data_IF_889468825030
#
_entry.id   IF_889468825030
#
_cell.length_a   1.000
_cell.length_b   1.000
_cell.length_c   1.000
_cell.angle_alpha   90.00
_cell.angle_beta   90.00
_cell.angle_gamma   90.00
#
_symmetry.space_group_name_H-M   'P 1'
#
loop_
_entity.id
_entity.type
_entity.pdbx_description
1 polymer ?
#
# COMPACT_ATOMS: atom_id res chain seq x y z
N UNK A 1 -25.34 37.92 -23.78
CA UNK A 1 -24.96 39.19 -24.07
C UNK A 1 -23.34 39.59 -24.78
N UNK A 2 -23.18 39.49 -25.26
CA UNK A 2 -21.73 39.66 -25.92
C UNK A 2 -21.19 41.06 -25.85
N UNK A 3 -20.53 41.90 -24.71
CA UNK A 3 -20.48 42.89 -24.82
C UNK A 3 -18.81 42.91 -25.16
N UNK A 4 -18.28 43.53 -26.20
CA UNK A 4 -17.03 44.18 -26.37
C UNK A 4 -16.56 44.61 -25.48
N UNK A 5 -15.11 43.86 -24.72
CA UNK A 5 -14.29 44.33 -23.54
C UNK A 5 -13.21 45.14 -24.30
N UNK A 6 -13.14 46.64 -24.62
CA UNK A 6 -11.78 46.77 -25.42
C UNK A 6 -10.97 46.78 -24.17
N UNK A 7 -9.42 46.63 -24.48
CA UNK A 7 -8.45 46.35 -23.53
C UNK A 7 -7.69 47.43 -24.05
N UNK A 8 -6.83 48.32 -23.15
CA UNK A 8 -6.08 49.40 -24.07
C UNK A 8 -4.46 48.92 -23.67
N UNK A 9 -3.40 48.79 -24.56
CA UNK A 9 -2.07 48.21 -24.32
C UNK A 9 -1.04 48.39 -23.44
N UNK A 10 -1.70 50.06 -22.53
CA UNK A 10 -1.01 50.79 -21.53
C UNK A 10 -1.89 50.01 -20.38
N UNK A 11 -2.89 49.62 -20.37
CA UNK A 11 -3.46 48.60 -19.05
C UNK A 11 -3.30 47.30 -18.51
N UNK A 12 -2.21 46.49 -19.82
CA UNK A 12 -1.93 44.88 -19.32
C UNK A 12 -0.49 45.30 -19.49
N UNK A 13 0.33 44.12 -19.00
CA UNK A 13 1.61 43.97 -19.02
C UNK A 13 1.81 42.99 -19.78
N UNK A 14 2.06 43.36 -21.18
CA UNK A 14 2.20 42.23 -22.24
C UNK A 14 1.16 41.93 -23.36
N UNK A 15 1.45 40.71 -24.00
CA UNK A 15 0.07 40.20 -24.71
C UNK A 15 -0.73 39.78 -24.02
N UNK A 16 -1.88 39.82 -24.60
CA UNK A 16 -3.20 39.01 -23.65
C UNK A 16 -2.97 37.51 -24.76
N UNK A 17 -2.69 35.96 -23.78
CA UNK A 17 -2.56 35.10 -24.22
C UNK A 17 -4.44 34.38 -24.71
N UNK A 18 -4.04 34.30 -26.02
CA UNK A 18 -4.99 33.36 -26.32
C UNK A 18 -5.75 32.12 -26.18
N UNK A 19 -6.62 31.36 -26.80
CA UNK A 19 -7.39 30.47 -26.58
C UNK A 19 -6.68 29.25 -26.85
N UNK A 20 -5.52 29.26 -27.74
CA UNK A 20 -4.65 28.18 -28.53
C UNK A 20 -3.36 28.92 -28.13
N UNK A 21 -2.73 27.61 -27.32
CA UNK A 21 -0.92 27.43 -26.69
C UNK A 21 -0.57 26.66 -27.62
N UNK A 22 0.42 27.52 -28.79
CA UNK A 22 1.18 26.93 -28.98
C UNK A 22 2.96 27.29 -28.48
N UNK A 23 2.78 27.56 -27.16
CA UNK A 23 4.40 28.07 -26.52
C UNK A 23 4.80 27.31 -25.51
N UNK A 24 3.74 26.08 -25.42
CA UNK A 24 3.97 25.42 -24.03
C UNK A 24 4.70 23.45 -25.09
N UNK A 25 5.36 23.12 -24.81
CA UNK A 25 5.56 22.26 -25.64
C UNK A 25 4.97 20.79 -24.44
N UNK A 26 5.38 19.53 -25.40
CA UNK A 26 5.31 18.62 -24.43
C UNK A 26 6.50 18.01 -23.30
N UNK A 27 6.43 17.45 -22.73
CA UNK A 27 7.34 16.87 -21.42
C UNK A 27 8.44 16.48 -22.58
N UNK A 28 9.62 17.04 -22.21
CA UNK A 28 11.09 16.44 -22.74
C UNK A 28 11.58 14.94 -22.26
N UNK A 29 11.43 14.19 -23.27
CA UNK A 29 12.02 12.63 -22.42
C UNK A 29 13.20 12.95 -21.89
N UNK A 30 14.60 13.89 -22.06
CA UNK A 30 15.59 14.18 -21.23
C UNK A 30 15.14 15.42 -20.18
N UNK A 31 14.03 15.53 -20.00
CA UNK A 31 13.73 16.29 -19.13
C UNK A 31 13.79 16.32 -17.66
N UNK A 32 14.04 17.48 -16.51
CA UNK A 32 14.46 17.23 -15.14
C UNK A 32 12.86 17.02 -14.81
N UNK A 33 11.69 17.12 -15.01
CA UNK A 33 10.60 17.46 -14.66
C UNK A 33 10.61 15.84 -15.33
N UNK A 34 10.98 14.68 -15.50
CA UNK A 34 9.80 13.81 -16.61
C UNK A 34 10.22 12.27 -15.56
N UNK A 35 8.78 11.88 -14.98
CA UNK A 35 8.46 10.97 -14.11
C UNK A 35 8.03 9.49 -14.65
N UNK A 36 9.04 9.53 -16.05
CA UNK A 36 8.74 8.48 -16.72
C UNK A 36 6.86 7.76 -16.95
N UNK A 37 5.93 8.82 -16.53
CA UNK A 37 4.88 8.57 -17.03
C UNK A 37 4.39 8.60 -18.65
N UNK A 38 3.62 7.21 -18.86
CA UNK A 38 3.58 7.72 -20.50
C UNK A 38 3.05 9.17 -20.86
N UNK A 39 1.55 9.53 -20.26
CA UNK A 39 0.99 10.39 -20.46
C UNK A 39 0.75 11.62 -19.83
N UNK A 40 2.35 11.71 -19.39
CA UNK A 40 2.55 13.07 -18.35
C UNK A 40 2.32 14.16 -19.16
N UNK A 41 1.77 15.23 -18.47
CA UNK A 41 1.36 16.20 -18.69
C UNK A 41 2.68 17.40 -17.92
N UNK A 42 3.13 18.11 -19.08
CA UNK A 42 4.38 19.35 -18.54
C UNK A 42 3.76 20.37 -17.16
N UNK A 43 4.59 20.34 -16.62
CA UNK A 43 4.39 21.73 -15.69
C UNK A 43 3.97 23.20 -16.10
N UNK A 44 4.46 23.72 -16.93
CA UNK A 44 4.20 24.74 -17.59
C UNK A 44 2.53 25.06 -17.92
N UNK A 45 1.85 24.19 -18.43
CA UNK A 45 0.91 24.01 -19.13
C UNK A 45 -0.24 24.16 -17.51
N UNK A 46 0.10 23.47 -16.84
CA UNK A 46 -0.60 23.45 -14.91
C UNK A 46 -0.15 24.68 -14.18
N UNK A 47 0.65 24.95 -14.98
CA UNK A 47 0.79 26.27 -13.80
C UNK A 47 0.43 27.80 -14.24
N UNK A 48 0.05 27.58 -15.73
CA UNK A 48 -0.44 28.96 -16.31
C UNK A 48 -1.89 28.43 -16.11
N UNK A 49 -2.80 27.33 -15.99
CA UNK A 49 -4.07 27.27 -15.84
C UNK A 49 -4.10 27.79 -14.37
N UNK A 50 -3.38 27.49 -13.52
CA UNK A 50 -3.52 27.46 -12.03
C UNK A 50 -3.33 28.71 -11.42
N UNK A 51 -2.45 29.85 -12.17
CA UNK A 51 -2.09 30.89 -11.76
C UNK A 51 -3.66 31.83 -12.40
N UNK A 52 -3.85 31.20 -13.76
CA UNK A 52 -5.15 32.00 -14.02
C UNK A 52 -6.49 32.13 -13.53
N UNK A 53 -6.66 30.59 -12.53
CA UNK A 53 -7.46 30.25 -12.15
C UNK A 53 -8.11 29.96 -10.95
N UNK A 54 -6.83 30.18 -9.89
CA UNK A 54 -7.13 30.32 -8.51
C UNK A 54 -6.01 31.20 -7.76
N UNK A 55 -6.06 31.59 -6.49
CA UNK A 55 -5.62 32.42 -5.50
C UNK A 55 -4.03 31.27 -4.96
N UNK A 56 -3.47 32.40 -4.39
CA UNK A 56 -2.11 31.08 -3.24
C UNK A 56 -3.59 31.00 -1.97
N UNK A 57 -3.47 29.86 -1.25
CA UNK A 57 -4.18 28.90 -0.75
C UNK A 57 -5.11 28.60 -0.85
N UNK A 58 -5.90 28.58 -2.39
CA UNK A 58 -7.51 28.12 -2.96
C UNK A 58 -6.93 26.36 -3.09
N UNK A 59 -8.03 25.45 -3.25
CA UNK A 59 -7.79 24.39 -3.26
C UNK A 59 -7.80 24.03 -4.23
N UNK A 60 -7.02 23.05 -5.19
CA UNK A 60 -7.24 22.73 -6.57
C UNK A 60 -7.14 21.44 -5.98
N UNK A 61 -8.13 20.31 -7.49
CA UNK A 61 -8.63 19.31 -7.03
C UNK A 61 -8.67 18.25 -8.60
N UNK A 62 -7.80 17.26 -8.41
CA UNK A 62 -7.61 16.40 -9.66
C UNK A 62 -8.30 14.72 -9.61
N UNK A 63 -8.80 14.73 -10.26
CA UNK A 63 -9.47 13.36 -9.75
C UNK A 63 -8.99 12.08 -11.02
N UNK A 64 -7.60 12.84 -11.83
CA UNK A 64 -7.30 11.74 -12.93
C UNK A 64 -5.62 12.00 -12.80
N UNK A 65 -5.20 12.32 -11.98
CA UNK A 65 -3.96 13.04 -11.35
C UNK A 65 -3.06 12.08 -11.80
N UNK A 66 -2.46 10.78 -12.57
CA UNK A 66 -2.04 10.17 -13.44
C UNK A 66 -0.39 10.39 -12.72
N UNK A 67 0.38 11.03 -13.26
CA UNK A 67 1.88 11.38 -12.48
C UNK A 67 1.81 12.72 -12.08
N UNK A 68 0.74 12.70 -11.05
CA UNK A 68 1.06 13.93 -10.19
C UNK A 68 1.54 15.64 -10.81
N UNK A 69 1.23 15.54 -11.66
CA UNK A 69 1.87 17.25 -12.22
C UNK A 69 0.77 18.45 -12.05
N UNK A 70 -0.56 18.05 -11.65
CA UNK A 70 -1.48 19.19 -11.30
C UNK A 70 -1.16 19.45 -9.77
N UNK A 71 -0.60 18.20 -8.74
CA UNK A 71 -0.56 18.29 -7.65
C UNK A 71 0.47 19.39 -7.15
N UNK A 72 1.90 18.61 -7.83
CA UNK A 72 3.39 19.03 -7.85
C UNK A 72 3.05 20.36 -7.85
N UNK A 73 2.45 20.96 -8.92
CA UNK A 73 2.34 22.19 -9.65
C UNK A 73 1.44 23.32 -8.23
N UNK A 74 -0.02 22.97 -8.22
CA UNK A 74 -0.24 23.64 -6.74
C UNK A 74 0.29 23.31 -5.39
N UNK A 75 1.03 22.60 -4.94
CA UNK A 75 2.20 22.91 -4.08
C UNK A 75 3.48 23.64 -4.15
N UNK A 76 3.93 23.85 -5.60
CA UNK A 76 4.82 24.72 -5.61
C UNK A 76 4.67 26.30 -5.37
N UNK A 77 2.97 26.46 -5.90
CA UNK A 77 2.78 27.31 -5.95
C UNK A 77 1.76 28.16 -4.74
N UNK A 78 1.98 27.09 -3.76
CA UNK A 78 1.16 27.47 -2.52
C UNK A 78 -0.28 27.11 -2.59
N UNK A 79 -0.67 26.58 -3.63
CA UNK A 79 -2.51 25.89 -3.05
C UNK A 79 -2.01 24.59 -2.24
N UNK A 80 -3.42 24.16 -1.91
CA UNK A 80 -3.83 23.47 -1.38
C UNK A 80 -4.39 22.37 -2.63
N UNK A 81 -4.51 20.88 -2.03
CA UNK A 81 -4.90 19.77 -3.46
C UNK A 81 -5.27 19.28 -2.86
N UNK A 82 -5.81 17.92 -3.46
CA UNK A 82 -6.77 16.52 -3.74
C UNK A 82 -6.63 15.91 -4.60
N UNK A 83 -5.89 15.05 -4.60
CA UNK A 83 -5.70 14.10 -6.28
C UNK A 83 -6.30 12.67 -5.72
N UNK A 84 -7.10 12.01 -6.61
CA UNK A 84 -7.07 10.77 -6.69
C UNK A 84 -7.07 9.99 -8.16
N UNK A 85 -6.37 8.97 -8.06
CA UNK A 85 -6.40 7.98 -9.26
C UNK A 85 -6.60 6.79 -9.01
N UNK A 86 -7.48 6.13 -10.05
CA UNK A 86 -7.87 4.87 -9.83
C UNK A 86 -6.67 3.83 -9.56
N UNK A 87 -5.48 3.92 -9.95
CA UNK A 87 -4.09 3.15 -10.76
C UNK A 87 -3.13 3.63 -9.40
N UNK A 88 -2.67 2.49 -8.42
CA UNK A 88 -1.66 2.65 -7.64
C UNK A 88 -0.90 2.84 -7.69
N UNK A 89 -0.39 2.36 -9.71
CA UNK A 89 0.83 3.04 -9.82
C UNK A 89 1.05 4.55 -10.12
N UNK A 90 -0.06 4.78 -10.64
CA UNK A 90 -0.16 6.63 -10.68
C UNK A 90 -0.09 7.39 -8.97
N UNK A 91 -0.52 6.61 -8.41
CA UNK A 91 -0.46 7.42 -7.08
C UNK A 91 0.75 7.19 -6.46
N UNK A 92 1.75 5.92 -6.65
CA UNK A 92 3.04 5.75 -6.35
C UNK A 92 3.98 6.77 -6.43
N UNK A 93 3.83 7.21 -8.07
CA UNK A 93 4.67 7.94 -8.89
C UNK A 93 3.93 9.17 -8.41
N UNK A 94 3.10 9.65 -8.03
CA UNK A 94 2.52 11.09 -7.72
C UNK A 94 3.11 11.44 -5.90
N UNK A 95 3.19 10.37 -5.33
CA UNK A 95 3.64 10.61 -3.73
C UNK A 95 5.35 10.41 -4.15
N UNK A 96 5.81 9.31 -5.19
CA UNK A 96 7.53 9.99 -4.66
C UNK A 96 7.75 11.57 -5.48
N UNK A 97 6.71 11.91 -6.69
CA UNK A 97 6.82 12.98 -7.13
C UNK A 97 6.95 14.02 -5.79
N UNK A 98 5.95 13.90 -5.46
CA UNK A 98 5.62 15.01 -3.90
C UNK A 98 6.36 15.08 -2.98
N UNK A 99 7.06 14.37 -2.46
CA UNK A 99 8.02 14.00 -1.77
C UNK A 99 9.47 14.54 -2.06
N UNK A 100 9.43 14.71 -3.64
CA UNK A 100 11.02 15.28 -4.41
C UNK A 100 10.63 16.97 -4.07
N UNK A 101 9.80 17.60 -3.91
CA UNK A 101 9.11 18.68 -3.48
C UNK A 101 10.20 19.23 -2.62
N UNK A 102 10.93 20.48 -2.56
CA UNK A 102 12.09 20.77 -1.04
C UNK A 102 10.73 21.63 -0.26
N UNK A 103 10.59 20.92 0.72
CA UNK A 103 9.46 21.69 1.74
C UNK A 103 7.98 21.30 1.84
N UNK A 104 8.05 20.49 0.65
CA UNK A 104 6.65 19.85 0.74
C UNK A 104 5.91 19.84 1.63
N UNK A 105 4.55 20.41 2.20
CA UNK A 105 3.35 20.23 3.01
C UNK A 105 3.16 18.66 3.59
N UNK A 106 3.00 18.32 4.59
CA UNK A 106 2.83 16.95 5.13
C UNK A 106 1.39 16.34 4.51
N UNK A 107 1.22 15.39 3.71
CA UNK A 107 0.20 14.92 3.05
C UNK A 107 -0.66 13.32 3.44
N UNK A 108 -1.44 13.66 3.59
CA UNK A 108 -1.99 11.71 3.86
C UNK A 108 -2.23 11.59 2.05
N UNK A 109 -1.87 9.80 2.11
CA UNK A 109 -2.39 8.77 1.40
C UNK A 109 -3.31 8.15 2.14
N UNK A 110 -4.86 8.13 1.50
CA UNK A 110 -5.89 7.54 2.17
C UNK A 110 -6.68 6.63 0.62
N UNK A 111 -6.14 5.63 1.15
CA UNK A 111 -7.35 4.05 0.02
C UNK A 111 -8.43 3.83 0.69
N UNK A 112 -9.31 4.25 -0.24
CA UNK A 112 -11.15 4.20 0.29
C UNK A 112 -11.05 2.70 -0.01
N UNK A 113 -10.57 1.83 0.13
CA UNK A 113 -10.71 0.03 0.31
C UNK A 113 -11.97 -0.52 1.74
N UNK A 114 -11.84 0.65 2.70
CA UNK A 114 -12.89 0.45 3.79
C UNK A 114 -14.61 0.40 3.14
N UNK A 115 -14.31 1.43 2.67
CA UNK A 115 -16.01 1.63 2.38
C UNK A 115 -16.61 1.13 1.07
N UNK A 116 -15.23 0.58 -0.17
CA UNK A 116 -16.05 -0.07 -1.36
C UNK A 116 -16.03 -1.49 -0.70
N UNK A 117 -15.26 -1.81 -0.19
CA UNK A 117 -15.80 -3.72 0.27
C UNK A 117 -17.07 -3.68 0.96
N UNK A 118 -17.84 -3.01 2.15
CA UNK A 118 -18.42 -3.31 2.71
C UNK A 118 -19.49 -2.25 1.62
N UNK A 119 -19.66 -1.38 0.79
CA UNK A 119 -20.55 -1.46 -0.12
C UNK A 119 -20.79 -2.47 -1.22
N UNK A 120 -19.87 -2.99 -1.55
CA UNK A 120 -19.98 -4.55 -2.50
C UNK A 120 -20.52 -5.51 -2.08
N UNK A 121 -19.97 -5.89 -0.96
CA UNK A 121 -20.77 -6.53 0.13
C UNK A 121 -22.58 -6.63 0.04
N UNK A 122 -22.57 -5.20 0.70
CA UNK A 122 -24.45 -5.02 0.60
C UNK A 122 -24.67 -5.45 -0.69
N UNK A 123 -24.13 -4.67 -2.24
CA UNK A 123 -24.57 -4.72 -3.04
C UNK A 123 -24.70 -6.57 -4.02
N UNK A 124 -23.53 -6.94 -3.73
CA UNK A 124 -23.41 -8.26 -4.11
C UNK A 124 -24.25 -9.47 -3.40
N UNK A 125 -24.28 -9.28 -2.31
CA UNK A 125 -25.33 -10.22 -1.05
C UNK A 125 -26.09 -10.29 -0.29
N UNK A 126 -26.65 -8.63 -0.04
CA UNK A 126 -28.21 -8.10 0.20
C UNK A 126 -29.10 -7.61 -0.65
N UNK A 127 -30.24 -8.29 -0.02
CA UNK A 127 -31.12 -8.50 -0.82
C UNK A 127 -32.31 -6.89 -0.86
N UNK A 128 -33.04 -6.57 -1.87
CA UNK A 128 -33.46 -5.24 -1.97
C UNK A 128 -34.83 -5.54 -0.78
N UNK A 129 -35.27 -6.63 0.06
CA UNK A 129 -35.42 -6.42 1.37
C UNK A 129 -34.99 -6.46 2.60
N UNK A 130 -35.88 -5.24 3.61
CA UNK A 130 -34.71 -5.16 4.87
C UNK A 130 -33.98 -6.45 5.38
N UNK A 131 -33.00 -6.39 5.53
CA UNK A 131 -31.43 -7.15 6.22
C UNK A 131 -31.80 -8.07 7.15
N UNK A 132 -31.60 -9.70 6.36
CA UNK A 132 -30.62 -9.64 8.29
C UNK A 132 -29.94 -9.90 7.34
N UNK A 133 -28.69 -9.07 8.94
CA UNK A 133 -27.48 -9.05 8.42
C UNK A 133 -26.34 -10.11 8.54
N UNK A 134 -26.96 -10.67 9.27
CA UNK A 134 -25.96 -12.42 9.59
C UNK A 134 -26.08 -13.18 8.45
N UNK A 135 -27.45 -13.08 7.36
CA UNK A 135 -27.13 -13.74 6.00
C UNK A 135 -26.47 -13.28 4.93
N UNK A 136 -26.67 -12.27 4.96
CA UNK A 136 -25.30 -11.38 3.79
C UNK A 136 -23.92 -11.88 4.72
N UNK A 137 -23.67 -11.72 6.01
CA UNK A 137 -22.22 -12.06 6.29
C UNK A 137 -21.92 -13.94 5.62
N UNK A 138 -22.87 -14.56 6.65
CA UNK A 138 -23.24 -16.15 5.56
C UNK A 138 -22.85 -16.11 4.13
N UNK A 139 -23.68 -15.65 3.39
CA UNK A 139 -23.01 -15.63 2.03
C UNK A 139 -21.80 -15.12 1.59
N UNK A 140 -21.45 -14.21 1.88
CA UNK A 140 -19.79 -13.38 2.45
C UNK A 140 -18.68 -14.59 2.47
N UNK A 141 -18.94 -14.92 3.61
CA UNK A 141 -18.30 -16.36 4.06
C UNK A 141 -17.93 -17.56 3.24
N UNK A 142 -19.34 -18.13 2.56
CA UNK A 142 -19.67 -19.04 1.61
C UNK A 142 -18.81 -18.48 0.29
N UNK A 143 -19.00 -17.12 -0.03
CA UNK A 143 -18.18 -16.98 -1.71
C UNK A 143 -16.97 -16.76 -1.41
N UNK A 144 -15.85 -16.58 -0.43
CA UNK A 144 -14.88 -16.63 -0.06
C UNK A 144 -14.03 -17.84 -0.10
N UNK A 145 -14.90 -19.15 1.01
CA UNK A 145 -14.87 -20.29 1.00
C UNK A 145 -14.63 -20.54 -0.95
N UNK A 146 -15.61 -20.94 -1.37
CA UNK A 146 -15.82 -20.85 -2.39
C UNK A 146 -14.57 -21.20 -3.59
N UNK A 147 -13.93 -19.66 -3.55
CA UNK A 147 -13.29 -19.06 -4.22
C UNK A 147 -11.53 -19.69 -3.75
N UNK A 148 -11.86 -19.56 -2.20
CA UNK A 148 -10.61 -20.43 -1.82
C UNK A 148 -10.12 -22.04 -1.92
N UNK A 149 -11.46 -22.63 -2.07
CA UNK A 149 -11.82 -24.07 -2.82
C UNK A 149 -11.69 -24.50 -1.24
N UNK A 150 -12.29 -23.96 -0.62
CA UNK A 150 -12.79 -24.66 1.37
C UNK A 150 -14.42 -25.27 0.87
N UNK A 151 -14.40 -26.18 2.00
CA UNK A 151 -15.94 -27.12 2.34
C UNK A 151 -16.14 -26.19 3.86
N UNK A 152 -17.23 -25.55 3.40
CA UNK A 152 -18.14 -24.82 4.73
C UNK A 152 -18.40 -25.69 6.20
N UNK A 153 -17.67 -25.20 7.12
CA UNK A 153 -18.10 -26.01 8.17
C UNK A 153 -18.59 -25.22 8.83
N UNK A 154 -19.79 -26.24 9.37
CA UNK A 154 -20.97 -25.61 11.03
C UNK A 154 -20.75 -26.05 12.58
N UNK A 155 -21.25 -25.56 13.25
CA UNK A 155 -20.62 -25.79 14.71
C UNK A 155 -19.52 -24.99 15.16
N UNK A 156 -18.48 -24.67 14.64
CA UNK A 156 -17.76 -23.39 15.51
C UNK A 156 -18.01 -22.13 15.55
N UNK A 157 -17.15 -21.72 16.14
CA UNK A 157 -17.33 -19.80 16.72
C UNK A 157 -16.74 -19.29 15.88
N UNK A 158 -15.73 -19.60 15.63
CA UNK A 158 -14.40 -18.86 14.65
C UNK A 158 -14.10 -19.58 13.25
N UNK A 159 -14.23 -20.66 13.30
CA UNK A 159 -13.60 -21.40 12.09
C UNK A 159 -14.80 -21.18 10.74
N UNK A 160 -14.43 -20.82 9.92
CA UNK A 160 -15.64 -20.99 8.89
C UNK A 160 -15.39 -22.12 8.09
N UNK A 161 -14.64 -22.79 7.85
CA UNK A 161 -14.08 -23.98 6.74
C UNK A 161 -13.34 -24.66 6.90
N UNK A 162 -13.19 -26.15 6.09
CA UNK A 162 -11.52 -26.62 5.58
C UNK A 162 -11.42 -26.74 4.64
N UNK A 163 -10.13 -26.91 4.59
CA UNK A 163 -9.67 -26.78 3.25
C UNK A 163 -8.17 -28.35 3.07
N UNK A 164 -8.52 -29.43 2.94
CA UNK A 164 -7.94 -30.67 3.02
C UNK A 164 -8.02 -30.74 4.63
N UNK A 165 -6.67 -30.58 5.22
CA UNK A 165 -6.17 -30.58 6.79
C UNK A 165 -6.27 -29.21 7.28
N UNK A 166 -6.58 -28.62 6.60
CA UNK A 166 -6.45 -26.98 7.15
C UNK A 166 -7.75 -26.77 7.89
N UNK A 167 -8.33 -26.28 8.62
CA UNK A 167 -8.84 -25.24 9.13
C UNK A 167 -9.33 -23.54 8.41
N UNK A 168 -10.06 -23.30 8.14
CA UNK A 168 -10.46 -21.91 7.38
C UNK A 168 -10.92 -20.96 8.21
N UNK A 169 -10.71 -19.67 8.60
CA UNK A 169 -11.30 -18.70 8.82
C UNK A 169 -11.21 -17.22 8.05
N UNK A 170 -12.55 -17.00 7.66
CA UNK A 170 -12.18 -15.73 7.31
C UNK A 170 -12.79 -14.14 7.66
N UNK A 171 -11.96 -13.05 7.87
CA UNK A 171 -12.18 -12.63 8.44
C UNK A 171 -13.49 -11.18 7.85
N UNK A 172 -13.10 -10.59 8.69
CA UNK A 172 -14.14 -9.44 8.53
C UNK A 172 -14.47 -8.96 7.39
N UNK A 173 -15.16 -8.24 6.31
CA UNK A 173 -15.02 -7.46 5.06
C UNK A 173 -14.58 -5.75 5.64
N UNK A 174 -15.05 -5.42 6.49
CA UNK A 174 -14.64 -4.35 6.82
C UNK A 174 -13.78 -3.87 8.19
N UNK A 175 -13.38 -4.64 8.47
CA UNK A 175 -12.13 -4.86 9.78
C UNK A 175 -10.65 -5.59 9.32
N UNK A 176 -9.43 -4.63 9.72
CA UNK A 176 -8.84 -5.67 9.69
C UNK A 176 -8.37 -7.07 10.68
N UNK A 177 -7.81 -8.40 10.44
CA UNK A 177 -8.03 -9.64 11.36
C UNK A 177 -7.26 -8.94 12.65
N UNK A 178 -7.38 -9.24 13.57
CA UNK A 178 -6.76 -8.97 15.09
C UNK A 178 -6.04 -10.01 15.60
N UNK A 179 -4.67 -9.66 16.22
CA UNK A 179 -3.92 -10.92 17.01
C UNK A 179 -5.20 -11.81 17.97
N UNK A 180 -6.24 -10.87 18.71
CA UNK A 180 -7.17 -11.67 19.54
C UNK A 180 -7.81 -12.58 18.37
N UNK A 181 -7.82 -12.35 17.35
CA UNK A 181 -9.13 -13.27 16.74
C UNK A 181 -8.53 -14.52 16.39
N UNK A 182 -7.02 -13.85 15.70
CA UNK A 182 -6.43 -15.08 15.37
C UNK A 182 -5.80 -15.97 16.38
N UNK A 183 -5.67 -15.62 17.62
CA UNK A 183 -5.11 -15.97 18.62
C UNK A 183 -6.73 -17.33 19.08
N UNK A 184 -7.91 -16.49 19.14
CA UNK A 184 -9.12 -17.21 19.30
C UNK A 184 -9.35 -18.57 18.06
N UNK A 185 -9.08 -18.13 17.06
CA UNK A 185 -8.59 -19.25 15.95
C UNK A 185 -8.04 -20.56 16.42
N UNK A 186 -7.02 -20.24 17.09
CA UNK A 186 -5.42 -21.47 17.14
C UNK A 186 -6.10 -21.75 18.51
N UNK A 187 -6.59 -20.91 19.48
CA UNK A 187 -7.42 -21.86 20.59
C UNK A 187 -8.65 -22.91 19.91
N UNK A 188 -9.30 -22.62 18.98
CA UNK A 188 -10.64 -23.70 18.72
C UNK A 188 -10.00 -24.85 17.68
N UNK A 189 -8.80 -24.34 16.68
CA UNK A 189 -8.39 -25.23 16.11
C UNK A 189 -7.45 -26.36 17.01
N UNK A 190 -7.25 -25.82 18.06
CA UNK A 190 -5.98 -26.56 19.27
C UNK A 190 -7.25 -27.60 19.53
N UNK A 191 -8.23 -27.38 20.16
CA UNK A 191 -9.73 -27.83 20.92
C UNK A 191 -10.26 -28.66 20.07
N UNK A 192 -10.45 -28.73 18.70
CA UNK A 192 -10.99 -30.08 17.99
C UNK A 192 -9.77 -30.71 17.51
N UNK A 193 -8.52 -30.79 17.96
CA UNK A 193 -7.21 -31.54 17.29
C UNK A 193 -6.79 -31.51 16.36
N UNK A 194 -7.17 -30.14 15.69
CA UNK A 194 -6.18 -30.09 13.79
C UNK A 194 -5.31 -29.51 14.22
N UNK A 195 -4.19 -29.21 13.39
CA UNK A 195 -2.65 -28.48 13.70
C UNK A 195 -2.52 -27.87 12.57
N UNK A 196 -3.51 -27.40 11.57
CA UNK A 196 -3.13 -26.51 9.99
C UNK A 196 -4.24 -25.19 10.45
N UNK A 197 -4.55 -24.57 10.30
CA UNK A 197 -4.78 -22.88 10.48
C UNK A 197 -4.59 -22.17 9.65
N UNK A 198 -5.66 -21.97 8.15
CA UNK A 198 -5.91 -21.02 7.42
C UNK A 198 -6.48 -19.88 7.82
N UNK A 199 -5.83 -18.54 7.78
CA UNK A 199 -6.89 -17.13 7.95
C UNK A 199 -6.65 -16.04 6.68
N UNK A 200 -7.87 -16.38 6.23
CA UNK A 200 -8.05 -15.18 5.08
C UNK A 200 -8.70 -13.96 5.33
N UNK A 201 -7.67 -12.72 5.39
CA UNK A 201 -8.18 -11.27 5.57
C UNK A 201 -7.75 -10.54 4.33
N UNK A 202 -8.53 -8.91 4.55
CA UNK A 202 -8.65 -8.40 3.41
C UNK A 202 -7.44 -7.20 4.31
N UNK A 203 -7.44 -6.95 5.40
CA UNK A 203 -6.42 -6.35 6.47
C UNK A 203 -6.35 -6.97 7.35
N UNK A 204 -4.96 -6.56 8.04
CA UNK A 204 -4.02 -7.05 9.52
C UNK A 204 -3.80 -5.94 10.33
N UNK A 205 -3.94 -6.33 11.00
CA UNK A 205 -3.40 -5.64 12.63
C UNK A 205 -2.13 -5.45 12.25
N UNK A 206 -1.82 -4.37 12.20
CA UNK A 206 -0.18 -3.34 12.62
C UNK A 206 0.94 -4.28 13.72
N UNK A 207 1.80 -4.37 13.10
CA UNK A 207 2.76 -5.21 13.79
C UNK A 207 2.52 -6.66 14.13
N UNK A 208 1.20 -6.77 13.83
CA UNK A 208 0.45 -8.71 14.24
C UNK A 208 2.14 -9.70 13.64
N UNK A 209 2.15 -9.39 11.96
CA UNK A 209 3.26 -10.56 11.50
C UNK A 209 4.65 -10.02 12.08
N UNK A 210 5.71 -10.66 12.15
CA UNK A 210 5.41 -12.35 12.06
C UNK A 210 5.18 -12.83 14.24
N UNK A 211 5.00 -12.11 15.02
CA UNK A 211 4.86 -12.11 16.05
C UNK A 211 3.79 -13.55 16.21
N UNK A 212 3.01 -13.44 15.40
CA UNK A 212 1.40 -14.49 15.52
C UNK A 212 1.70 -15.74 14.82
N UNK A 213 2.18 -15.84 14.06
CA UNK A 213 3.18 -16.72 13.33
C UNK A 213 4.02 -17.98 14.23
N UNK A 214 5.33 -17.09 14.76
CA UNK A 214 5.69 -17.52 15.57
C UNK A 214 4.96 -18.45 16.90
N UNK A 215 4.19 -17.58 17.30
CA UNK A 215 3.38 -17.96 18.42
C UNK A 215 2.69 -18.79 18.42
N UNK A 216 1.62 -19.17 17.06
CA UNK A 216 0.90 -20.04 16.57
C UNK A 216 1.92 -21.00 16.46
N UNK A 217 3.30 -21.59 15.84
CA UNK A 217 4.29 -22.29 15.51
C UNK A 217 4.31 -23.06 17.14
N UNK A 218 5.28 -22.19 18.19
CA UNK A 218 5.16 -22.47 19.39
C UNK A 218 3.90 -23.19 19.95
N UNK A 219 2.83 -23.05 19.99
CA UNK A 219 1.53 -23.71 20.40
C UNK A 219 1.34 -25.13 19.03
N UNK A 220 2.40 -25.67 18.43
CA UNK A 220 2.09 -26.77 17.47
C UNK A 220 1.26 -26.56 15.50
N UNK A 221 0.83 -24.84 16.41
CA UNK A 221 -0.13 -25.06 14.64
C UNK A 221 0.35 -24.49 13.83
N UNK A 222 0.53 -24.87 12.37
CA UNK A 222 0.79 -24.54 11.14
C UNK A 222 -0.19 -23.47 10.90
N UNK A 223 0.23 -22.36 11.41
CA UNK A 223 -0.31 -20.97 10.45
C UNK A 223 -0.14 -20.12 9.45
N UNK A 224 -1.20 -19.93 8.71
CA UNK A 224 -1.13 -19.34 7.47
C UNK A 224 -2.26 -18.21 7.18
N UNK A 225 -1.48 -16.99 7.15
CA UNK A 225 -1.98 -15.79 6.99
C UNK A 225 -2.76 -15.66 5.46
N UNK A 226 -3.56 -15.43 4.92
CA UNK A 226 -3.12 -15.01 3.44
C UNK A 226 -4.39 -13.88 3.18
N UNK A 227 -4.14 -13.26 2.18
CA UNK A 227 -4.35 -11.53 2.06
C UNK A 227 -5.90 -12.04 0.93
N UNK A 228 -7.06 -11.87 0.98
CA UNK A 228 -8.24 -11.57 0.00
C UNK A 228 -8.13 -10.72 -1.32
N UNK A 229 -7.58 -11.20 -2.46
CA UNK A 229 -7.23 -10.45 -3.20
C UNK A 229 -8.58 -9.27 -3.61
N UNK A 230 -8.30 -7.87 -4.17
CA UNK A 230 -9.11 -7.26 -4.78
C UNK A 230 -10.06 -7.63 -5.61
N UNK A 231 -9.82 -8.38 -6.54
CA UNK A 231 -10.19 -9.08 -7.56
C UNK A 231 -11.79 -10.17 -7.28
N UNK A 232 -11.11 -10.50 -6.61
CA UNK A 232 -12.66 -11.17 -5.61
C UNK A 232 -13.94 -10.13 -5.93
N UNK A 233 -13.67 -8.92 -5.95
CA UNK A 233 -14.78 -7.81 -6.11
C UNK A 233 -15.49 -7.72 -7.47
N UNK A 234 -14.18 -8.05 -8.52
CA UNK A 234 -14.48 -8.20 -9.91
C UNK A 234 -15.13 -9.42 -10.29
N UNK A 235 -16.04 -9.25 -10.60
CA UNK A 235 -17.18 -10.31 -11.49
C UNK A 235 -16.88 -11.05 -12.63
N UNK A 236 -15.77 -10.35 -13.46
CA UNK A 236 -14.79 -10.96 -14.74
C UNK A 236 -13.85 -11.97 -14.33
N UNK A 237 -13.09 -11.32 -13.42
CA UNK A 237 -12.35 -12.28 -12.88
C UNK A 237 -12.72 -13.34 -12.24
N UNK A 238 -13.70 -13.19 -11.42
CA UNK A 238 -14.70 -14.45 -10.58
C UNK A 238 -14.66 -15.39 -11.43
N UNK A 239 -15.31 -14.67 -12.71
CA UNK A 239 -16.05 -16.02 -13.89
C UNK A 239 -15.17 -16.82 -14.70
N UNK A 240 -13.94 -16.30 -14.52
CA UNK A 240 -12.57 -16.45 -15.37
C UNK A 240 -12.15 -17.60 -14.37
N UNK A 241 -12.27 -17.32 -13.31
CA UNK A 241 -11.48 -18.59 -12.55
C UNK A 241 -10.31 -17.73 -12.07
N UNK A 242 -9.74 -16.71 -12.67
CA UNK A 242 -8.33 -15.70 -12.68
C UNK A 242 -8.29 -15.63 -11.12
N UNK A 243 -8.67 -15.81 -10.02
CA UNK A 243 -8.94 -15.39 -8.56
C UNK A 243 -7.62 -15.86 -7.89
N UNK A 244 -6.32 -15.35 -7.37
CA UNK A 244 -5.57 -16.02 -6.31
C UNK A 244 -4.99 -16.10 -5.19
N UNK A 245 -5.08 -16.64 -4.49
CA UNK A 245 -4.89 -15.96 -2.74
C UNK A 245 -3.21 -16.22 -2.77
N UNK A 246 -3.42 -14.96 -1.82
CA UNK A 246 -1.77 -14.92 -1.27
C UNK A 246 -1.31 -15.04 0.12
N UNK A 247 -0.35 -15.59 0.50
CA UNK A 247 0.22 -15.54 1.47
C UNK A 247 0.60 -13.58 1.94
N UNK A 248 0.32 -13.70 2.88
CA UNK A 248 1.19 -12.58 3.47
C UNK A 248 2.53 -12.32 3.60
N UNK A 249 2.67 -11.08 2.75
CA UNK A 249 4.40 -10.78 2.68
C UNK A 249 5.35 -10.79 4.62
N UNK A 250 5.71 -11.40 4.34
CA UNK A 250 6.65 -11.37 5.70
C UNK A 250 8.14 -11.01 5.73
N UNK A 251 8.82 -10.35 6.04
CA UNK A 251 10.16 -10.34 6.27
C UNK A 251 10.91 -10.52 7.39
N UNK A 252 12.29 -11.12 7.04
CA UNK A 252 13.06 -11.49 8.15
C UNK A 252 14.33 -10.36 7.79
N UNK A 253 14.58 -10.13 9.25
CA UNK A 253 15.86 -9.25 9.91
C UNK A 253 16.86 -9.89 10.66
N UNK A 254 17.97 -10.04 10.53
CA UNK A 254 19.24 -9.81 11.29
C UNK A 254 19.41 -8.56 11.87
N UNK A 255 19.33 -8.36 13.11
CA UNK A 255 19.52 -7.12 13.93
C UNK A 255 20.81 -7.59 14.79
N UNK A 256 21.83 -6.76 14.45
CA UNK A 256 23.33 -6.57 15.62
C UNK A 256 23.53 -5.34 16.21
N UNK A 257 23.89 -5.65 17.57
CA UNK A 257 23.97 -4.71 17.97
C UNK A 257 25.37 -4.86 18.40
N UNK A 258 26.56 -3.34 18.82
CA UNK A 258 27.58 -3.79 19.38
C UNK A 258 27.83 -2.75 20.52
N UNK A 259 29.02 -2.98 21.34
CA UNK A 259 29.69 -2.38 22.62
C UNK A 259 29.51 -1.07 22.44
N UNK A 260 29.89 -0.01 20.56
CA UNK A 260 30.08 1.19 20.91
C UNK A 260 28.33 1.78 20.37
N UNK A 261 27.41 1.01 20.97
CA UNK A 261 25.65 1.32 21.26
C UNK A 261 25.27 1.99 19.93
N UNK A 262 25.70 0.80 18.58
CA UNK A 262 25.91 0.81 16.88
C UNK A 262 24.39 -0.66 16.60
N UNK A 263 23.84 -0.28 16.17
CA UNK A 263 22.75 -1.01 15.53
C UNK A 263 22.93 -1.50 14.01
N UNK A 264 22.55 -2.30 13.54
CA UNK A 264 22.50 -3.00 11.75
C UNK A 264 21.47 -3.79 11.57
N UNK A 265 20.37 -3.28 10.94
CA UNK A 265 19.91 -4.35 10.76
C UNK A 265 19.98 -4.89 8.73
N UNK A 266 19.83 -6.22 8.75
CA UNK A 266 20.33 -6.59 7.62
C UNK A 266 19.23 -7.58 7.00
N UNK A 267 18.36 -7.33 6.09
CA UNK A 267 17.02 -8.06 5.53
C UNK A 267 17.70 -9.35 4.87
N UNK A 268 17.16 -10.52 5.49
CA UNK A 268 17.61 -11.70 5.15
C UNK A 268 16.96 -12.64 4.59
N UNK A 269 15.41 -12.44 4.25
CA UNK A 269 14.47 -12.78 3.29
C UNK A 269 13.14 -11.47 3.47
N UNK A 270 12.48 -11.41 2.16
CA UNK A 270 11.55 -11.64 1.67
C UNK A 270 10.09 -12.32 1.08
N UNK A 271 9.31 -12.69 1.82
CA UNK A 271 8.21 -13.41 1.07
C UNK A 271 7.25 -12.42 0.20
N UNK A 272 7.38 -12.59 -0.85
CA UNK A 272 6.67 -11.39 -2.04
C UNK A 272 5.43 -13.14 -2.47
N UNK A 273 4.47 -12.52 -2.34
CA UNK A 273 3.18 -13.78 -2.52
C UNK A 273 3.01 -13.54 -4.14
N UNK A 274 3.08 -12.19 -4.53
CA UNK A 274 2.61 -12.15 -5.99
C UNK A 274 3.03 -12.30 -7.41
N UNK A 275 4.33 -13.46 -7.02
CA UNK A 275 5.12 -13.54 -8.32
C UNK A 275 4.13 -14.02 -9.16
N UNK A 276 3.45 -14.36 -8.96
CA UNK A 276 2.34 -14.54 -9.99
C UNK A 276 1.54 -14.05 -11.17
N UNK A 277 1.32 -12.59 -10.12
CA UNK A 277 0.98 -11.78 -11.45
C UNK A 277 2.40 -11.53 -12.39
N UNK A 278 3.62 -11.46 -12.00
CA UNK A 278 4.49 -11.15 -12.94
C UNK A 278 4.49 -12.07 -13.94
N UNK A 279 4.41 -10.87 -15.46
CA UNK A 279 4.51 -11.50 -16.33
C UNK A 279 5.99 -12.66 -16.55
N UNK A 280 5.39 -13.90 -17.56
CA UNK A 280 6.53 -14.87 -17.77
C UNK A 280 7.59 -14.34 -17.95
N UNK A 281 8.14 -13.86 -18.88
CA UNK A 281 9.03 -13.07 -19.42
C UNK A 281 9.99 -12.10 -18.41
N UNK A 282 9.01 -11.84 -17.57
CA UNK A 282 9.86 -11.01 -16.56
C UNK A 282 10.47 -11.14 -15.52
N UNK A 283 8.91 -12.60 -14.82
CA UNK A 283 9.70 -13.24 -13.82
C UNK A 283 10.98 -13.98 -13.94
N UNK A 284 11.00 -14.56 -15.30
CA UNK A 284 12.72 -15.33 -15.41
C UNK A 284 13.70 -14.42 -15.11
N UNK A 285 13.46 -13.29 -15.32
CA UNK A 285 14.44 -12.19 -14.90
C UNK A 285 14.90 -11.75 -13.53
N UNK A 286 14.16 -12.17 -12.16
CA UNK A 286 14.12 -12.50 -11.10
C UNK A 286 14.64 -13.33 -10.99
N UNK A 287 15.78 -13.07 -10.01
CA UNK A 287 16.88 -14.16 -9.36
C UNK A 287 16.90 -14.17 -8.29
N UNK A 288 16.45 -13.88 -7.20
CA UNK A 288 16.41 -13.69 -6.24
C UNK A 288 15.05 -12.69 -5.02
N UNK A 289 15.04 -13.14 -4.04
CA UNK A 289 14.05 -12.70 -2.97
C UNK A 289 13.82 -10.81 -2.95
N UNK A 290 15.24 -10.76 -3.13
CA UNK A 290 15.59 -8.61 -2.99
C UNK A 290 15.26 -8.27 -4.34
N UNK A 291 15.15 -9.03 -5.38
CA UNK A 291 14.02 -8.21 -6.66
C UNK A 291 12.83 -8.18 -6.34
N UNK A 292 12.51 -8.56 -5.65
CA UNK A 292 10.70 -7.93 -5.23
C UNK A 292 10.90 -6.66 -4.77
N UNK A 293 11.86 -6.12 -4.25
CA UNK A 293 11.95 -4.94 -3.58
C UNK A 293 12.89 -3.43 -4.28
N UNK A 294 11.56 -2.51 -4.01
CA UNK A 294 11.71 -1.23 -4.93
C UNK A 294 12.65 -0.64 -3.94
N UNK A 295 11.96 -0.41 -2.42
CA UNK A 295 12.43 0.10 -1.61
C UNK A 295 12.41 -0.06 -0.24
N UNK A 296 13.39 0.23 0.83
CA UNK A 296 12.93 -0.27 2.19
C UNK A 296 13.41 0.79 2.96
N UNK A 297 13.23 1.34 4.16
CA UNK A 297 13.03 2.03 5.04
C UNK A 297 13.65 1.51 6.78
N UNK A 298 13.46 2.54 7.53
CA UNK A 298 14.06 2.09 9.05
C UNK A 298 13.77 3.16 9.78
N UNK A 299 12.84 2.93 10.88
CA UNK A 299 12.31 4.24 11.85
C UNK A 299 13.41 3.42 13.23
N UNK A 300 14.54 4.19 13.72
CA UNK A 300 15.21 3.69 14.75
C UNK A 300 14.54 3.85 15.65
N UNK A 301 13.45 4.38 16.01
CA UNK A 301 13.00 4.60 17.33
C UNK A 301 11.00 4.99 17.25
N UNK A 302 10.90 4.09 16.72
CA UNK A 302 9.40 4.35 16.19
C UNK A 302 8.83 3.98 17.59
N UNK A 303 7.59 5.06 18.00
CA UNK A 303 7.00 5.26 19.45
C UNK A 303 5.41 5.07 18.57
N UNK A 304 4.87 4.29 18.03
CA UNK A 304 3.75 4.24 17.59
C UNK A 304 2.96 5.13 16.64
N UNK A 305 3.54 5.85 16.41
CA UNK A 305 3.02 7.11 15.74
C UNK A 305 3.70 7.30 14.59
N UNK A 306 3.70 8.33 13.79
CA UNK A 306 4.10 8.59 12.25
C UNK A 306 5.37 7.78 12.04
N UNK A 307 5.49 7.16 11.28
CA UNK A 307 6.82 6.39 11.07
C UNK A 307 7.78 7.51 10.09
N UNK A 308 9.13 7.38 10.93
CA UNK A 308 10.20 8.46 11.18
C UNK A 308 10.99 7.61 10.19
N UNK A 309 11.38 8.36 8.87
CA UNK A 309 12.38 8.04 7.94
C UNK A 309 13.77 8.49 8.27
N UNK A 310 14.07 7.27 9.42
CA UNK A 310 15.96 6.93 9.53
C UNK A 310 16.90 6.98 8.96
N UNK A 311 16.37 5.70 7.82
CA UNK A 311 17.47 5.49 7.11
C UNK A 311 16.52 4.75 5.63
N UNK A 312 17.16 4.64 4.72
CA UNK A 312 16.70 4.16 3.70
C UNK A 312 17.47 3.74 2.71
N UNK A 313 16.66 2.96 1.82
CA UNK A 313 17.60 2.16 0.73
C UNK A 313 16.43 1.85 -0.70
N UNK A 314 17.08 2.22 -2.01
CA UNK A 314 16.58 1.95 -3.53
C UNK A 314 17.03 1.64 -4.21
N UNK A 315 16.52 1.23 -5.12
CA UNK A 315 17.19 1.39 -6.50
C UNK A 315 17.97 2.28 -7.40
N UNK A 316 19.03 2.69 -8.21
CA UNK A 316 18.73 3.72 -8.50
C UNK A 316 19.56 3.35 -10.51
N UNK A 317 19.33 3.95 -11.25
CA UNK A 317 19.92 3.80 -12.40
C UNK A 317 21.11 3.69 -12.70
N UNK A 318 21.71 4.22 -12.04
CA UNK A 318 23.66 3.65 -11.79
C UNK A 318 23.62 2.44 -10.62
N UNK A 319 23.29 2.31 -9.69
CA UNK A 319 23.42 1.23 -8.80
C UNK A 319 22.17 0.71 -8.52
N UNK A 320 21.86 -0.61 -9.61
CA UNK A 320 20.95 -1.52 -10.03
C UNK A 320 20.93 -2.84 -8.89
N UNK A 321 21.66 -2.37 -7.79
CA UNK A 321 21.49 -4.22 -6.61
C UNK A 321 21.33 -2.97 -5.54
N UNK A 322 20.07 -3.45 -4.67
CA UNK A 322 19.48 -2.59 -3.12
C UNK A 322 20.69 -3.59 -2.55
N UNK A 323 21.06 -2.32 -1.52
CA UNK A 323 21.31 -2.72 -0.05
C UNK A 323 20.45 -3.35 0.72
N UNK A 324 21.06 -4.67 1.18
CA UNK A 324 20.23 -5.29 2.00
C UNK A 324 20.36 -5.45 3.53
N UNK A 325 21.79 -4.35 3.66
CA UNK A 325 21.82 -3.96 5.21
C UNK A 325 22.07 -2.40 5.24
N UNK A 326 21.45 -2.12 6.29
CA UNK A 326 21.82 -0.38 6.83
C UNK A 326 23.35 -0.32 7.02
N UNK A 327 23.91 1.06 6.94
CA UNK A 327 24.80 1.55 8.07
C UNK A 327 24.39 2.00 9.61
N UNK A 328 25.96 1.38 9.66
CA UNK A 328 25.52 1.32 11.45
C UNK A 328 25.08 3.08 12.06
N UNK A 329 23.88 2.39 12.82
CA UNK A 329 23.26 3.52 13.62
C UNK A 329 23.53 3.75 14.97
N UNK A 330 24.21 4.68 15.41
CA UNK A 330 24.78 4.44 16.78
C UNK A 330 23.28 5.42 18.08
N UNK A 331 23.20 4.95 18.62
CA UNK A 331 22.54 5.53 19.96
C UNK A 331 23.42 6.09 21.04
N UNK A 332 22.60 7.46 21.48
CA UNK A 332 23.29 8.41 22.68
C UNK A 332 23.04 7.41 23.70
N UNK A 333 22.26 6.93 23.99
CA UNK A 333 22.12 6.53 25.41
C UNK A 333 21.34 4.88 25.33
N UNK A 334 21.98 4.08 26.14
CA UNK A 334 21.51 2.47 26.58
C UNK A 334 19.95 2.63 26.61
N UNK A 335 19.35 1.20 26.75
CA UNK A 335 17.83 1.36 26.80
C UNK A 335 17.33 0.20 25.53
N UNK A 336 15.99 -0.14 25.67
CA UNK A 336 15.53 -0.76 24.60
C UNK A 336 14.68 0.36 24.20
N UNK A 337 14.69 -0.10 22.54
CA UNK A 337 14.18 0.72 21.65
C UNK A 337 13.17 -0.20 20.32
N UNK A 338 12.44 0.50 20.43
CA UNK A 338 11.32 -0.40 19.03
C UNK A 338 11.72 0.29 17.86
N UNK A 339 12.33 -0.02 17.14
CA UNK A 339 12.67 -0.16 15.46
C UNK A 339 11.25 -0.60 14.54
N UNK A 340 11.40 0.14 13.59
CA UNK A 340 10.07 -0.36 12.23
C UNK A 340 11.30 -0.31 11.33
N UNK A 341 11.10 -1.52 10.51
CA UNK A 341 11.32 -1.48 9.04
C UNK A 341 10.02 -1.60 8.38
N UNK A 342 10.17 -0.93 7.22
CA UNK A 342 9.29 -0.81 6.28
C UNK A 342 10.30 -1.38 4.86
N UNK A 343 9.30 -2.45 3.97
CA UNK A 343 9.64 -2.77 2.59
C UNK A 343 8.59 -1.98 1.71
N UNK A 344 8.95 -2.21 0.61
CA UNK A 344 7.62 -1.87 -0.26
C UNK A 344 8.07 -2.10 -1.80
N UNK A 345 7.58 -3.41 -1.97
CA UNK A 345 7.89 -4.08 -3.37
C UNK A 345 7.52 -3.59 -4.41
N UNK A 346 7.35 -3.79 -5.66
CA UNK A 346 7.55 -3.49 -7.12
C UNK A 346 6.00 -3.46 -7.38
N UNK A 347 5.37 -3.98 -6.84
CA UNK A 347 4.00 -3.63 -6.97
C UNK A 347 3.71 -2.09 -5.79
N UNK A 348 4.27 -1.75 -5.28
CA UNK A 348 3.76 -0.67 -5.12
C UNK A 348 3.46 -0.82 -3.14
N UNK A 349 3.31 -2.20 -2.71
CA UNK A 349 2.38 -2.86 -1.31
C UNK A 349 3.90 -2.49 0.08
N UNK A 350 3.39 -2.05 0.99
CA UNK A 350 4.11 -1.61 1.60
C UNK A 350 3.95 -3.01 2.98
N UNK A 351 5.04 -3.46 3.32
CA UNK A 351 5.15 -5.01 4.24
C UNK A 351 6.13 -4.18 5.51
N UNK A 352 5.41 -3.88 6.61
CA UNK A 352 6.25 -3.04 8.01
C UNK A 352 6.67 -4.25 8.88
N UNK A 353 7.28 -3.69 9.88
CA UNK A 353 7.78 -5.12 11.28
C UNK A 353 8.18 -4.47 11.94
N UNK A 354 8.04 -4.42 13.08
CA UNK A 354 8.48 -3.98 14.52
C UNK A 354 9.25 -5.02 15.28
N UNK A 355 10.56 -4.18 15.59
CA UNK A 355 11.34 -5.31 16.25
C UNK A 355 11.67 -4.37 18.06
N UNK A 356 11.99 -5.16 19.07
CA UNK A 356 12.24 -4.60 20.17
C UNK A 356 13.76 -5.16 20.18
N UNK A 357 14.61 -3.87 20.73
CA UNK A 357 15.81 -4.29 20.45
C UNK A 357 16.59 -3.62 21.89
N UNK A 358 17.87 -4.28 22.20
CA UNK A 358 18.15 -3.46 24.05
C UNK A 358 19.66 -3.16 22.98
N UNK A 359 19.94 -1.80 23.47
CA UNK A 359 21.11 -1.36 23.25
C UNK A 359 22.51 -0.91 24.63
N UNK A 360 22.97 -1.62 24.73
CA UNK A 360 24.08 -1.90 26.09
C UNK A 360 24.49 -0.55 26.17
#
# INVERSE_FOLDING_TARGET
>A
GGGRRTIYLDEVPGDIVDSVWDDIPPVNPMGSERWEFATQKPEALLERIIKASSDKGSLVADFFCGSGTTLAVAEKLGRRWIGCDLSRWAIHVTRKRLLGIENCKPFEVLNLGKYERKYWMGVTFGEKKKDDQQMVIFQYIAFMLKLYSAEPLTGMQHIHGKKGRALVHIGAVDAPVTIDEVNACIEECLGVGQSELHILGWEWEMGMTPYIVQEAKRRGVKLLLVTIPREVMEQQAVDKGDIRFFEVAHLDVDIKTNEKRQVTVTLTDFAFPYSDMIPEDVREKIKKWSDYIDYWAIDWNFQNDTFMNGWVAYRTRKNRKLPVSSDPHTYEKPGTYTIMVKVVDIFGNDTSQTFEIEVK
#
